data_IF_954043402140
#
_entry.id   IF_954043402140
#
_cell.length_a   1.000
_cell.length_b   1.000
_cell.length_c   1.000
_cell.angle_alpha   90.00
_cell.angle_beta   90.00
_cell.angle_gamma   90.00
#
_symmetry.space_group_name_H-M   'P 1'
#
loop_
_entity.id
_entity.type
_entity.pdbx_description
1 polymer ?
#
# COMPACT_ATOMS: atom_id res chain seq x y z
N UNK A 1 44.85 42.94 0.31
CA UNK A 1 45.02 44.29 0.85
C UNK A 1 43.78 45.46 0.24
N UNK A 2 42.90 46.22 1.35
CA UNK A 2 42.35 47.38 1.18
C UNK A 2 41.02 46.94 2.31
N UNK A 3 40.90 47.04 2.84
CA UNK A 3 40.53 48.31 3.67
C UNK A 3 39.20 48.49 4.25
N UNK A 4 38.84 48.21 4.96
CA UNK A 4 37.69 49.17 5.63
C UNK A 4 37.56 50.47 5.90
N UNK A 5 36.34 51.23 6.35
CA UNK A 5 36.23 51.92 7.43
C UNK A 5 35.12 52.08 8.07
N UNK A 6 34.75 51.97 9.40
CA UNK A 6 34.50 52.24 10.41
C UNK A 6 33.72 53.87 10.19
N UNK A 7 32.28 54.27 10.80
CA UNK A 7 32.23 55.76 11.34
C UNK A 7 30.68 55.56 11.98
N UNK A 8 29.97 56.25 12.82
CA UNK A 8 30.20 56.95 14.18
C UNK A 8 29.14 56.77 14.92
N UNK A 9 29.20 56.52 16.15
CA UNK A 9 28.29 57.03 17.37
C UNK A 9 28.05 58.19 17.07
N UNK A 10 26.17 58.37 17.70
CA UNK A 10 25.83 59.38 18.31
C UNK A 10 24.57 59.25 19.15
N UNK A 11 25.08 59.48 20.21
CA UNK A 11 23.72 59.74 21.70
C UNK A 11 23.49 60.83 21.15
N UNK A 12 22.08 60.80 21.74
CA UNK A 12 21.29 62.13 22.04
C UNK A 12 20.48 61.54 23.43
N UNK A 13 20.74 62.16 24.81
CA UNK A 13 19.63 62.21 25.52
C UNK A 13 18.53 63.42 25.69
N UNK A 14 17.42 63.33 25.53
CA UNK A 14 17.15 64.29 26.16
C UNK A 14 15.64 63.82 27.27
N UNK A 15 15.62 63.94 28.52
CA UNK A 15 14.92 64.58 29.50
C UNK A 15 13.19 64.23 29.08
N UNK A 16 13.10 63.87 30.69
CA UNK A 16 11.94 63.43 31.07
C UNK A 16 10.35 64.54 31.32
N UNK A 17 9.31 63.64 31.53
CA UNK A 17 7.92 64.05 32.02
C UNK A 17 7.59 63.08 32.66
N UNK A 18 6.97 63.14 34.14
CA UNK A 18 5.88 62.82 35.00
C UNK A 18 4.89 62.71 34.44
N UNK A 19 4.13 61.70 33.86
CA UNK A 19 2.85 61.95 34.25
C UNK A 19 2.02 60.40 35.21
N UNK A 20 1.47 61.06 36.23
CA UNK A 20 0.75 60.27 36.87
C UNK A 20 -0.49 59.45 35.62
N UNK A 21 -0.49 58.89 36.13
CA UNK A 21 -1.79 58.00 35.28
C UNK A 21 -2.25 57.03 36.14
N UNK A 22 -3.44 56.81 35.89
CA UNK A 22 -4.53 55.94 37.10
C UNK A 22 -4.05 54.55 36.93
N UNK A 23 -3.84 53.75 37.60
CA UNK A 23 -3.53 52.42 37.35
C UNK A 23 -5.77 51.46 37.42
N UNK A 24 -6.25 51.29 36.14
CA UNK A 24 -7.17 50.76 36.17
C UNK A 24 -6.69 49.13 36.30
N UNK A 25 -7.04 48.73 37.19
CA UNK A 25 -6.75 46.98 37.42
C UNK A 25 -7.92 46.22 36.69
N UNK A 26 -7.70 45.63 35.88
CA UNK A 26 -8.69 45.17 34.72
C UNK A 26 -8.33 43.77 34.82
N UNK A 27 -9.03 43.53 35.85
CA UNK A 27 -9.15 41.42 35.86
C UNK A 27 -9.74 41.23 34.94
N UNK A 28 -8.29 40.74 34.05
CA UNK A 28 -8.11 40.03 32.97
C UNK A 28 -8.67 38.29 33.25
N UNK A 29 -10.25 38.12 33.27
CA UNK A 29 -10.18 36.36 33.26
C UNK A 29 -9.25 35.85 32.32
N UNK A 30 -8.26 34.97 32.88
CA UNK A 30 -7.46 34.24 31.97
C UNK A 30 -8.58 33.16 31.50
N UNK A 31 -9.00 33.15 30.09
CA UNK A 31 -9.29 31.92 29.79
C UNK A 31 -7.98 30.77 29.77
N UNK A 32 -8.51 29.94 30.72
CA UNK A 32 -7.95 28.47 30.77
C UNK A 32 -7.77 28.13 29.23
N UNK A 33 -6.91 27.98 28.49
CA UNK A 33 -6.33 27.20 27.15
C UNK A 33 -6.73 25.66 27.36
N UNK A 34 -7.95 25.55 27.04
CA UNK A 34 -8.27 24.20 26.68
C UNK A 34 -7.17 23.46 26.15
N UNK A 35 -6.37 22.52 26.48
CA UNK A 35 -5.60 21.84 25.71
C UNK A 35 -6.06 21.13 24.25
N UNK A 36 -5.77 21.42 23.24
CA UNK A 36 -6.14 20.38 22.22
C UNK A 36 -6.22 19.00 22.96
N UNK A 37 -7.62 18.40 22.69
CA UNK A 37 -7.71 17.30 22.82
C UNK A 37 -7.02 16.41 22.22
N UNK A 38 -6.17 15.59 22.74
CA UNK A 38 -4.99 14.41 21.98
C UNK A 38 -5.69 13.53 21.62
N UNK A 39 -6.83 13.29 21.21
CA UNK A 39 -8.14 12.50 20.36
C UNK A 39 -7.93 12.85 19.30
N UNK A 40 -7.07 13.38 18.73
CA UNK A 40 -7.35 13.30 17.20
C UNK A 40 -6.83 11.98 16.40
N UNK A 41 -8.09 11.24 15.96
CA UNK A 41 -7.62 9.98 15.26
C UNK A 41 -6.94 10.22 14.63
N UNK A 42 -6.21 9.02 14.80
CA UNK A 42 -4.60 8.98 13.47
C UNK A 42 -5.70 8.29 12.07
N UNK A 43 -5.35 8.92 10.78
CA UNK A 43 -5.63 8.83 9.87
C UNK A 43 -5.68 7.40 9.25
N UNK A 44 -6.89 6.59 8.66
CA UNK A 44 -6.86 5.15 8.42
C UNK A 44 -6.15 4.67 7.65
N UNK A 45 -5.42 4.01 7.93
CA UNK A 45 -4.88 2.96 6.79
C UNK A 45 -5.42 3.02 5.48
N UNK A 46 -4.64 3.08 4.47
CA UNK A 46 -5.28 2.54 2.82
C UNK A 46 -4.34 1.81 2.39
N UNK A 47 -5.06 1.20 1.64
CA UNK A 47 -4.73 -0.28 0.93
C UNK A 47 -5.28 -0.03 -0.64
N UNK A 48 -4.27 0.01 -1.71
CA UNK A 48 -4.84 -0.12 -2.92
C UNK A 48 -4.30 -1.93 -3.27
N UNK A 49 -5.41 -2.32 -4.25
CA UNK A 49 -4.95 -3.60 -4.55
C UNK A 49 -5.23 -3.55 -6.08
N UNK A 50 -4.41 -3.90 -6.88
CA UNK A 50 -4.15 -4.09 -8.59
C UNK A 50 -3.72 -5.39 -9.12
N UNK A 51 -4.67 -6.49 -9.54
CA UNK A 51 -4.15 -7.35 -10.74
C UNK A 51 -3.61 -6.41 -12.03
N UNK A 52 -2.72 -6.38 -12.53
CA UNK A 52 -2.10 -5.66 -13.91
C UNK A 52 -2.39 -6.48 -14.89
N UNK A 53 -2.09 -7.81 -14.92
CA UNK A 53 -2.39 -8.91 -16.89
C UNK A 53 -1.15 -8.79 -17.04
N UNK A 54 0.04 -8.32 -16.71
CA UNK A 54 1.59 -7.80 -16.93
C UNK A 54 2.44 -8.52 -17.53
N UNK A 55 2.21 -10.28 -17.76
CA UNK A 55 2.96 -11.07 -17.82
C UNK A 55 3.42 -11.30 -19.27
N UNK A 56 2.68 -10.46 -20.29
CA UNK A 56 2.15 -10.99 -21.40
C UNK A 56 1.97 -12.14 -22.47
N UNK A 57 1.83 -13.12 -21.83
CA UNK A 57 1.42 -14.47 -21.76
C UNK A 57 -0.11 -14.72 -21.61
N UNK A 58 -0.86 -13.92 -20.66
CA UNK A 58 -2.37 -14.22 -20.35
C UNK A 58 -2.64 -13.25 -21.31
N UNK A 59 -4.35 -14.46 -21.49
CA UNK A 59 -5.49 -13.69 -22.17
C UNK A 59 -6.02 -11.92 -21.94
N UNK A 60 -5.78 -11.60 -21.20
CA UNK A 60 -6.28 -10.39 -20.81
C UNK A 60 -5.21 -9.31 -21.19
N UNK A 61 -3.99 -9.75 -21.59
CA UNK A 61 -2.82 -8.82 -22.31
C UNK A 61 -2.82 -7.63 -22.85
N UNK A 62 -3.50 -8.02 -23.77
CA UNK A 62 -4.14 -6.83 -25.41
C UNK A 62 -4.62 -5.98 -24.66
N UNK A 63 -5.16 -6.03 -23.74
CA UNK A 63 -6.48 -4.73 -22.51
C UNK A 63 -5.71 -4.41 -22.24
N UNK A 64 -4.29 -4.23 -21.49
CA UNK A 64 -3.27 -3.62 -20.88
C UNK A 64 -2.84 -2.25 -22.30
N UNK A 65 -3.26 -2.51 -23.24
CA UNK A 65 -2.25 -1.41 -23.90
C UNK A 65 -1.01 -0.93 -23.50
N UNK A 66 -0.35 -1.76 -23.74
CA UNK A 66 1.01 -1.40 -22.32
C UNK A 66 1.53 0.01 -23.30
N UNK A 67 2.21 0.71 -22.43
CA UNK A 67 1.88 0.97 -21.26
C UNK A 67 1.16 1.69 -20.50
N UNK A 68 -0.10 1.90 -20.90
CA UNK A 68 -1.13 2.43 -20.11
C UNK A 68 -1.92 1.99 -19.17
N UNK A 69 -1.56 0.46 -18.63
CA UNK A 69 -1.71 -0.07 -17.43
C UNK A 69 -1.09 0.88 -16.13
N UNK A 70 0.31 0.90 -16.81
CA UNK A 70 1.36 1.50 -15.90
C UNK A 70 1.18 2.70 -15.69
N UNK A 71 0.49 3.38 -16.84
CA UNK A 71 -0.07 4.90 -16.30
C UNK A 71 -1.05 5.13 -15.21
N UNK A 72 -2.10 4.28 -15.57
CA UNK A 72 -3.37 3.74 -15.13
C UNK A 72 -3.02 4.08 -13.55
N UNK A 73 -2.62 2.31 -13.31
CA UNK A 73 -1.72 2.24 -11.73
C UNK A 73 -1.14 3.51 -11.21
N UNK A 74 -0.15 4.02 -11.82
CA UNK A 74 0.72 5.74 -10.80
C UNK A 74 -0.55 6.73 -10.56
N UNK A 75 -1.77 6.94 -11.73
CA UNK A 75 -2.89 7.62 -11.15
C UNK A 75 -3.57 7.56 -10.09
N UNK A 76 -3.97 5.87 -9.99
CA UNK A 76 -4.71 5.96 -8.92
C UNK A 76 -4.08 5.64 -7.90
N UNK A 77 -2.84 5.41 -7.58
CA UNK A 77 -2.20 5.39 -6.67
C UNK A 77 -2.09 7.33 -5.62
N UNK A 78 -1.90 7.93 -6.69
CA UNK A 78 -1.73 9.61 -6.60
C UNK A 78 -3.13 9.84 -6.39
N UNK A 79 -4.35 9.97 -7.27
CA UNK A 79 -5.58 10.10 -6.87
C UNK A 79 -5.99 9.31 -5.49
N UNK A 80 -5.77 8.08 -5.09
CA UNK A 80 -5.80 7.75 -3.86
C UNK A 80 -5.34 8.50 -2.50
N UNK A 81 -3.65 8.45 -2.66
CA UNK A 81 -2.84 8.52 -1.68
C UNK A 81 -2.66 7.97 -0.54
N UNK A 82 -2.88 6.43 -1.30
CA UNK A 82 -3.03 5.39 0.00
C UNK A 82 -1.64 4.93 0.37
N UNK A 83 -2.02 4.88 1.85
CA UNK A 83 0.03 4.25 2.28
C UNK A 83 0.31 3.05 1.82
N UNK A 84 -0.35 2.04 1.33
CA UNK A 84 0.29 0.61 0.64
C UNK A 84 -0.21 0.74 -0.42
N UNK A 85 0.10 -0.46 -1.60
CA UNK A 85 -0.10 -1.08 -2.83
C UNK A 85 -0.29 -2.20 -2.98
N UNK A 86 -0.53 -2.94 -3.44
CA UNK A 86 -0.17 -4.52 -3.49
C UNK A 86 -0.46 -4.55 -5.14
N UNK A 87 0.36 -5.26 -5.86
CA UNK A 87 0.01 -5.67 -7.33
C UNK A 87 0.16 -6.97 -7.33
N UNK A 88 -0.73 -7.12 -7.96
CA UNK A 88 -0.65 -8.32 -8.92
C UNK A 88 -0.36 -8.75 -10.49
N UNK A 89 0.37 -10.35 -10.96
CA UNK A 89 0.62 -10.09 -12.19
C UNK A 89 1.48 -8.61 -13.06
N UNK A 90 2.33 -8.50 -11.79
CA UNK A 90 3.58 -7.28 -12.23
C UNK A 90 4.91 -7.47 -12.82
N UNK A 91 5.19 -6.74 -13.62
CA UNK A 91 7.05 -7.39 -13.95
C UNK A 91 7.66 -6.21 -12.87
N UNK A 92 8.47 -6.63 -12.62
CA UNK A 92 9.86 -5.97 -11.82
C UNK A 92 10.01 -4.78 -12.27
N UNK A 93 10.27 -4.92 -13.60
CA UNK A 93 11.07 -2.98 -14.04
C UNK A 93 9.32 -2.34 -14.02
N UNK A 94 8.21 -2.68 -14.48
CA UNK A 94 7.24 -1.65 -14.19
C UNK A 94 6.98 -1.57 -13.08
N UNK A 95 7.42 -2.08 -12.04
CA UNK A 95 6.70 -1.84 -11.06
C UNK A 95 8.03 -0.96 -10.39
N UNK A 96 9.27 -0.86 -9.92
CA UNK A 96 10.53 -0.26 -10.56
C UNK A 96 9.60 1.32 -10.97
N UNK A 97 9.39 1.07 -12.46
CA UNK A 97 9.30 2.76 -13.13
C UNK A 97 7.86 3.43 -11.81
N UNK A 98 6.76 2.19 -11.41
CA UNK A 98 5.71 3.21 -10.89
C UNK A 98 5.85 3.55 -9.06
N UNK A 99 6.84 2.53 -8.88
CA UNK A 99 7.41 3.22 -7.84
C UNK A 99 8.35 4.86 -7.67
N UNK A 100 8.95 4.70 -8.68
CA UNK A 100 10.13 6.02 -9.18
C UNK A 100 8.75 7.11 -9.54
N UNK A 101 7.76 7.08 -10.23
CA UNK A 101 6.88 8.04 -10.33
C UNK A 101 5.94 8.11 -9.20
N UNK A 102 5.87 7.78 -8.25
CA UNK A 102 5.03 7.68 -7.06
C UNK A 102 5.75 7.88 -5.61
N UNK A 103 6.99 7.70 -5.42
CA UNK A 103 7.87 8.24 -4.61
C UNK A 103 7.74 7.09 -3.93
N UNK A 104 6.94 5.81 -4.19
CA UNK A 104 6.48 4.78 -3.29
C UNK A 104 8.20 4.09 -3.10
N UNK A 105 8.58 2.94 -1.92
CA UNK A 105 9.34 2.00 -0.92
C UNK A 105 8.98 0.77 -1.83
N UNK A 106 9.10 0.08 -2.45
CA UNK A 106 8.75 -1.35 -3.04
C UNK A 106 9.58 -2.69 -2.33
N UNK A 107 8.73 -3.64 -2.76
CA UNK A 107 9.53 -5.67 -2.56
C UNK A 107 8.89 -6.04 -3.39
N UNK A 108 9.01 -6.94 -4.57
CA UNK A 108 8.81 -7.51 -5.41
C UNK A 108 9.65 -9.42 -4.87
N UNK A 109 8.31 -10.16 -5.39
CA UNK A 109 8.21 -11.44 -5.44
C UNK A 109 8.12 -11.99 -6.41
N UNK A 110 9.37 -12.75 -7.13
CA UNK A 110 9.42 -13.32 -8.62
C UNK A 110 8.55 -14.41 -8.50
N UNK A 111 7.64 -14.42 -9.27
CA UNK A 111 7.16 -16.10 -10.15
C UNK A 111 8.04 -17.02 -10.56
N UNK A 112 8.36 -18.07 -10.12
CA UNK A 112 9.05 -19.50 -10.73
C UNK A 112 7.88 -20.27 -11.65
N UNK A 113 8.44 -20.19 -12.59
CA UNK A 113 8.12 -20.41 -14.01
C UNK A 113 8.62 -21.86 -14.63
N UNK A 114 8.11 -23.24 -14.67
CA UNK A 114 8.65 -24.56 -15.10
C UNK A 114 10.62 -24.38 -14.52
N UNK A 115 10.85 -23.90 -13.14
CA UNK A 115 12.19 -23.86 -12.60
C UNK A 115 13.26 -22.90 -12.51
N UNK A 116 12.45 -21.55 -13.42
CA UNK A 116 13.53 -20.58 -13.67
C UNK A 116 12.68 -19.09 -13.10
N UNK A 117 12.95 -18.03 -13.02
CA UNK A 117 11.81 -17.22 -13.20
C UNK A 117 11.29 -16.81 -14.06
N UNK A 118 10.07 -16.61 -14.54
CA UNK A 118 9.57 -15.71 -15.06
C UNK A 118 9.57 -14.30 -16.12
N UNK A 119 10.61 -14.39 -17.68
CA UNK A 119 10.18 -13.02 -18.33
C UNK A 119 9.45 -12.62 -18.48
N UNK A 120 8.95 -11.21 -18.30
CA UNK A 120 7.78 -10.73 -19.02
C UNK A 120 8.22 -10.38 -19.86
N UNK A 121 6.77 -10.69 -21.20
CA UNK A 121 6.89 -11.02 -22.88
C UNK A 121 7.19 -10.00 -23.35
N UNK A 122 6.27 -9.19 -23.30
CA UNK A 122 5.85 -7.93 -24.81
C UNK A 122 5.56 -6.75 -24.01
N UNK A 123 6.43 -5.85 -24.22
CA UNK A 123 8.38 -5.64 -24.44
C UNK A 123 8.84 -6.57 -23.90
N UNK A 124 9.76 -7.13 -24.32
CA UNK A 124 11.23 -7.45 -23.72
C UNK A 124 11.56 -6.65 -23.07
N UNK A 125 12.56 -7.35 -22.09
CA UNK A 125 13.13 -6.00 -20.90
C UNK A 125 12.79 -5.42 -19.78
N UNK A 126 11.05 -6.07 -19.51
CA UNK A 126 10.23 -5.47 -18.24
C UNK A 126 10.57 -6.22 -17.29
N UNK A 127 11.56 -6.53 -17.31
CA UNK A 127 12.18 -7.48 -16.18
C UNK A 127 11.16 -9.07 -16.15
N UNK A 128 10.70 -9.62 -14.79
CA UNK A 128 10.28 -10.87 -13.89
C UNK A 128 8.79 -10.74 -13.91
N UNK A 129 7.93 -11.99 -14.07
CA UNK A 129 6.93 -11.56 -13.86
C UNK A 129 6.87 -11.97 -11.71
N UNK A 130 5.66 -11.43 -11.53
CA UNK A 130 5.58 -11.98 -10.05
C UNK A 130 4.37 -10.70 -9.24
N UNK A 131 4.69 -10.51 -8.27
CA UNK A 131 3.71 -9.71 -7.37
C UNK A 131 4.72 -8.44 -6.81
N UNK A 132 3.97 -7.67 -6.46
CA UNK A 132 4.83 -6.48 -5.60
C UNK A 132 3.90 -5.99 -4.03
N UNK A 133 4.64 -5.76 -3.39
CA UNK A 133 4.11 -4.42 -2.30
C UNK A 133 4.63 -3.27 -2.63
N UNK A 134 4.11 -1.82 -2.65
CA UNK A 134 4.47 -0.81 -2.69
C UNK A 134 4.03 -0.37 -1.37
N UNK A 135 4.93 0.71 -0.73
CA UNK A 135 4.68 1.31 0.60
C UNK A 135 5.21 3.27 0.61
N UNK A 136 4.28 4.17 0.78
CA UNK A 136 4.74 5.49 1.44
C UNK A 136 5.81 5.15 2.02
N UNK A 137 5.76 4.75 3.39
CA UNK A 137 6.37 4.55 4.37
C UNK A 137 7.94 3.84 4.20
N UNK A 138 8.71 4.36 4.50
CA UNK A 138 9.79 3.03 4.01
C UNK A 138 9.32 1.69 4.91
N UNK A 139 10.38 0.75 4.14
CA UNK A 139 10.17 -0.87 4.92
C UNK A 139 11.22 -1.06 5.35
N UNK A 140 10.94 -1.60 6.50
CA UNK A 140 12.07 -2.26 7.59
C UNK A 140 11.98 -3.35 7.76
N UNK A 141 11.31 -4.13 6.84
CA UNK A 141 11.90 -5.95 6.99
C UNK A 141 10.45 -6.60 5.62
N UNK A 142 11.25 -7.05 4.93
CA UNK A 142 10.53 -8.27 3.83
C UNK A 142 10.53 -10.05 4.37
N UNK A 143 9.55 -10.57 3.55
CA UNK A 143 9.82 -11.56 3.91
C UNK A 143 8.69 -12.68 2.84
N UNK A 144 9.41 -13.40 2.09
CA UNK A 144 8.78 -14.19 0.65
C UNK A 144 9.38 -15.20 0.91
N UNK A 145 8.13 -16.54 0.47
CA UNK A 145 8.48 -17.82 0.07
C UNK A 145 6.97 -18.03 -1.05
N UNK A 146 7.88 -19.09 -1.39
CA UNK A 146 7.06 -20.33 -2.67
C UNK A 146 5.97 -20.87 -1.66
N UNK A 147 4.73 -21.48 -2.14
CA UNK A 147 3.98 -22.40 -1.98
C UNK A 147 4.48 -23.72 -2.03
N UNK A 148 4.01 -24.21 -0.38
CA UNK A 148 4.49 -26.24 -0.58
C UNK A 148 3.72 -26.63 -1.78
N UNK A 149 3.27 -26.55 -2.51
CA UNK A 149 2.51 -27.05 -3.93
C UNK A 149 2.25 -26.09 -4.90
N UNK A 150 2.01 -26.08 -6.10
CA UNK A 150 2.17 -25.45 -7.07
C UNK A 150 0.99 -26.13 -8.52
N UNK A 151 -0.04 -25.11 -9.24
CA UNK A 151 -0.44 -26.05 -10.28
C UNK A 151 0.15 -25.92 -12.08
N UNK A 152 0.68 -27.24 -12.65
CA UNK A 152 1.47 -27.48 -13.24
C UNK A 152 2.92 -27.22 -13.04
N UNK A 153 3.56 -25.79 -13.65
CA UNK A 153 4.79 -25.72 -13.64
C UNK A 153 4.95 -23.96 -12.98
N UNK A 154 4.11 -23.39 -12.31
CA UNK A 154 3.99 -22.41 -11.98
C UNK A 154 3.63 -22.25 -10.44
N UNK A 155 4.99 -21.49 -9.83
CA UNK A 155 5.37 -21.66 -8.53
C UNK A 155 4.92 -20.43 -7.86
N UNK A 156 3.89 -20.15 -7.41
CA UNK A 156 2.99 -18.95 -6.63
C UNK A 156 3.90 -18.95 -5.49
N UNK A 157 3.71 -17.07 -5.09
CA UNK A 157 4.77 -17.10 -3.59
C UNK A 157 3.44 -16.02 -3.11
N UNK A 158 3.65 -15.84 -1.81
CA UNK A 158 3.49 -14.35 -0.97
C UNK A 158 4.52 -13.64 -0.88
N UNK A 159 4.15 -12.67 -0.27
CA UNK A 159 5.19 -11.55 -0.19
C UNK A 159 4.51 -10.86 1.28
N UNK A 160 4.70 -10.49 2.62
CA UNK A 160 5.05 -9.57 3.60
C UNK A 160 5.69 -8.60 3.79
N UNK A 161 5.55 -7.26 3.69
CA UNK A 161 6.26 -6.33 3.78
C UNK A 161 6.33 -5.51 5.57
N UNK A 162 7.00 -5.29 6.27
CA UNK A 162 6.90 -4.28 7.70
C UNK A 162 7.48 -3.12 7.25
N UNK A 163 6.09 -2.15 7.24
CA UNK A 163 6.03 -0.38 6.93
C UNK A 163 7.05 0.10 8.29
N UNK A 164 6.97 1.02 7.98
CA UNK A 164 8.07 2.15 9.54
C UNK A 164 7.21 2.77 10.40
N UNK A 165 5.71 2.60 10.19
CA UNK A 165 4.66 2.14 10.81
C UNK A 165 3.99 1.09 11.74
N UNK A 166 4.73 0.21 11.72
CA UNK A 166 4.66 -0.87 11.78
C UNK A 166 3.54 -1.94 11.77
N UNK A 167 2.83 -1.73 10.57
CA UNK A 167 2.17 -2.24 9.55
C UNK A 167 2.31 -3.27 8.56
N UNK A 168 2.43 -4.75 8.70
CA UNK A 168 2.79 -5.47 7.90
C UNK A 168 1.68 -5.86 6.98
N UNK A 169 2.18 -5.22 6.00
CA UNK A 169 1.29 -5.53 4.59
C UNK A 169 1.41 -6.94 3.70
N UNK A 170 0.45 -7.42 3.26
CA UNK A 170 1.13 -8.87 2.24
C UNK A 170 -0.29 -8.82 1.15
N UNK A 171 0.49 -9.34 0.07
CA UNK A 171 -0.11 -9.56 -1.27
C UNK A 171 0.37 -10.95 -1.67
N UNK A 172 -0.46 -11.90 -2.53
CA UNK A 172 -0.33 -13.10 -2.95
C UNK A 172 -1.06 -13.33 -4.33
N UNK A 173 -0.71 -14.03 -4.91
CA UNK A 173 -1.87 -14.55 -6.53
C UNK A 173 -1.69 -16.06 -6.32
N UNK A 174 -2.57 -16.62 -5.76
CA UNK A 174 -3.30 -18.29 -5.75
C UNK A 174 -3.22 -18.60 -7.33
N UNK A 175 -3.04 -19.74 -6.83
CA UNK A 175 -3.32 -20.76 -8.23
C UNK A 175 -4.37 -21.06 -8.94
N UNK A 176 -4.75 -21.24 -9.74
CA UNK A 176 -6.17 -20.92 -10.78
C UNK A 176 -6.77 -22.07 -10.77
N UNK A 177 -6.57 -23.21 -10.48
CA UNK A 177 -7.08 -24.63 -10.67
C UNK A 177 -8.11 -24.94 -9.31
N UNK A 178 -8.70 -24.17 -9.28
CA UNK A 178 -10.02 -24.18 -8.25
C UNK A 178 -10.52 -24.58 -6.72
N UNK A 179 -11.42 -24.36 -6.07
CA UNK A 179 -11.37 -24.25 -4.79
C UNK A 179 -11.60 -25.72 -4.18
N UNK A 180 -11.52 -27.18 -4.94
CA UNK A 180 -11.53 -28.39 -4.58
C UNK A 180 -11.14 -28.89 -3.84
N UNK A 181 -10.92 -29.25 -2.73
CA UNK A 181 -10.25 -29.79 -1.51
C UNK A 181 -8.93 -30.96 -2.50
N UNK A 182 -7.70 -30.68 -2.02
CA UNK A 182 -6.37 -31.10 -2.87
C UNK A 182 -5.97 -30.13 -3.75
N UNK A 183 -6.85 -29.62 -4.34
CA UNK A 183 -6.36 -28.45 -5.34
C UNK A 183 -5.06 -27.23 -5.04
N UNK A 184 -4.19 -26.97 -6.04
CA UNK A 184 -2.99 -25.89 -5.17
C UNK A 184 -3.69 -25.35 -4.67
N UNK A 185 -4.41 -24.76 -4.96
CA UNK A 185 -5.20 -23.01 -4.78
C UNK A 185 -5.63 -23.41 -3.43
N UNK A 186 -6.47 -24.61 -3.10
CA UNK A 186 -6.77 -24.80 -1.65
C UNK A 186 -5.56 -24.93 -0.66
N UNK A 187 -4.74 -25.60 -1.05
CA UNK A 187 -3.84 -25.48 -0.04
C UNK A 187 -2.79 -24.74 0.26
N UNK A 188 -2.90 -23.82 -1.12
CA UNK A 188 -1.89 -22.18 -0.62
C UNK A 188 -2.60 -21.45 0.02
N UNK A 189 -4.21 -21.56 0.22
CA UNK A 189 -5.13 -20.52 1.05
C UNK A 189 -4.94 -21.39 2.22
N UNK A 190 -4.44 -22.23 2.67
CA UNK A 190 -4.67 -22.83 4.21
C UNK A 190 -3.08 -21.73 4.42
N UNK A 191 -1.98 -22.26 3.71
CA UNK A 191 -0.76 -22.00 4.11
C UNK A 191 -1.11 -20.40 3.88
N UNK A 192 -1.53 -19.43 2.89
CA UNK A 192 -1.60 -17.69 3.37
C UNK A 192 -2.30 -17.81 4.72
N UNK A 193 -3.39 -18.55 5.10
CA UNK A 193 -4.30 -18.19 6.50
C UNK A 193 -2.89 -18.08 7.30
N UNK A 194 -2.47 -19.41 7.78
CA UNK A 194 -0.93 -19.86 8.33
C UNK A 194 0.01 -18.56 8.71
N UNK A 195 0.33 -17.66 7.15
CA UNK A 195 1.32 -16.80 6.91
C UNK A 195 0.83 -15.61 7.45
N UNK A 196 -0.42 -15.09 7.47
CA UNK A 196 -1.51 -14.18 7.81
C UNK A 196 -1.45 -13.63 9.91
N UNK A 197 -1.79 -15.65 9.71
CA UNK A 197 -2.17 -15.81 11.58
C UNK A 197 -1.02 -15.77 12.78
N UNK A 198 0.40 -15.97 12.31
CA UNK A 198 1.50 -15.63 12.35
C UNK A 198 2.10 -14.42 12.88
N UNK A 199 1.45 -13.20 11.81
CA UNK A 199 1.60 -11.94 12.08
C UNK A 199 1.23 -11.56 13.33
N UNK A 200 2.46 -10.62 14.15
CA UNK A 200 2.56 -10.38 15.57
C UNK A 200 2.04 -8.98 15.52
N UNK A 201 2.28 -8.13 13.92
CA UNK A 201 1.92 -6.88 13.96
C UNK A 201 0.00 -6.59 13.35
N UNK A 202 -0.22 -5.21 13.53
CA UNK A 202 -1.58 -4.44 12.64
C UNK A 202 -0.92 -5.19 11.48
N UNK A 203 -2.43 -6.37 10.63
CA UNK A 203 -1.95 -6.45 9.36
C UNK A 203 -3.12 -6.51 8.20
N UNK A 204 -2.72 -6.31 7.17
CA UNK A 204 -3.54 -5.81 5.89
C UNK A 204 -2.96 -6.70 5.08
N UNK A 205 -3.98 -7.63 4.38
CA UNK A 205 -3.58 -8.56 2.61
C UNK A 205 -4.58 -7.99 2.08
N UNK A 206 -3.87 -7.85 0.65
CA UNK A 206 -4.87 -7.61 -0.43
C UNK A 206 -3.77 -8.03 -1.41
N UNK A 207 -4.76 -8.97 -2.53
CA UNK A 207 -4.47 -9.73 -3.53
C UNK A 207 -5.77 -11.08 -4.23
N UNK A 208 -5.26 -11.49 -5.29
CA UNK A 208 -5.96 -12.04 -6.55
C UNK A 208 -6.10 -13.29 -6.00
N UNK A 209 -7.00 -13.98 -5.19
CA UNK A 209 -6.81 -15.36 -4.23
C UNK A 209 -7.17 -16.28 -5.21
N UNK A 210 -7.96 -16.37 -7.02
CA UNK A 210 -8.77 -16.45 -7.35
C UNK A 210 -9.77 -17.56 -6.97
N UNK A 211 -10.47 -17.44 -5.73
CA UNK A 211 -11.39 -17.85 -5.55
C UNK A 211 -12.56 -17.20 -4.75
N UNK A 212 -13.48 -17.86 -4.47
CA UNK A 212 -14.80 -16.89 -4.09
C UNK A 212 -14.63 -17.01 -2.53
N UNK A 213 -14.36 -18.18 -1.72
CA UNK A 213 -14.18 -18.47 -0.54
C UNK A 213 -12.95 -17.82 0.57
N UNK A 214 -13.09 -17.29 1.24
CA UNK A 214 -12.16 -16.50 2.13
C UNK A 214 -10.83 -17.45 2.00
N UNK A 215 -9.46 -16.96 2.64
CA UNK A 215 -8.55 -17.47 3.12
C UNK A 215 -8.08 -16.68 4.49
N UNK A 216 -9.23 -15.80 4.77
CA UNK A 216 -8.16 -15.21 6.09
C UNK A 216 -8.40 -15.98 7.52
N UNK A 217 -7.32 -16.30 8.39
CA UNK A 217 -7.44 -16.97 9.46
C UNK A 217 -8.54 -16.32 10.88
N UNK A 218 -8.77 -16.93 11.51
CA UNK A 218 -9.85 -16.56 12.32
C UNK A 218 -9.49 -15.44 13.18
N UNK A 219 -10.56 -15.02 13.30
CA UNK A 219 -10.66 -13.20 14.22
C UNK A 219 -10.14 -11.87 13.09
N UNK A 220 -9.55 -12.20 11.97
CA UNK A 220 -9.43 -11.29 10.70
C UNK A 220 -10.72 -10.85 9.93
N UNK A 221 -10.92 -9.90 9.19
CA UNK A 221 -12.17 -9.46 8.63
C UNK A 221 -11.24 -10.02 7.45
N UNK A 222 -12.62 -10.04 6.20
CA UNK A 222 -12.75 -10.20 5.20
C UNK A 222 -13.96 -9.53 4.06
N UNK A 223 -12.96 -8.72 3.38
CA UNK A 223 -13.73 -7.91 1.97
C UNK A 223 -13.25 -8.66 0.76
N UNK A 224 -14.31 -8.69 -0.33
CA UNK A 224 -14.05 -9.30 -1.68
C UNK A 224 -14.46 -7.91 -2.47
N UNK A 225 -14.25 -8.31 -3.83
CA UNK A 225 -14.75 -7.61 -4.92
C UNK A 225 -16.16 -8.66 -5.20
N UNK A 226 -16.76 -8.84 -4.62
CA UNK A 226 -18.00 -9.54 -5.26
C UNK A 226 -19.02 -8.85 -5.96
N UNK A 227 -18.66 -7.18 -5.63
CA UNK A 227 -19.52 -6.65 -6.54
C UNK A 227 -18.54 -5.82 -8.00
N UNK A 228 -17.78 -6.47 -8.33
CA UNK A 228 -16.95 -5.75 -9.20
C UNK A 228 -17.29 -5.84 -10.64
N UNK A 229 -17.38 -5.41 -11.41
CA UNK A 229 -17.77 -5.25 -12.90
C UNK A 229 -16.72 -6.50 -13.40
N UNK A 230 -15.39 -6.77 -13.09
CA UNK A 230 -14.92 -7.49 -13.63
C UNK A 230 -13.89 -8.43 -12.96
N UNK A 231 -14.22 -9.68 -13.35
CA UNK A 231 -13.68 -10.89 -12.24
C UNK A 231 -13.96 -11.00 -10.83
N UNK A 232 -15.35 -11.03 -11.12
CA UNK A 232 -15.86 -10.38 -9.60
C UNK A 232 -15.59 -12.09 -8.65
N UNK A 233 -15.03 -11.40 -7.29
CA UNK A 233 -15.18 -12.28 -6.32
C UNK A 233 -14.12 -13.01 -6.01
N UNK A 234 -13.15 -12.69 -6.30
CA UNK A 234 -11.74 -13.30 -6.38
C UNK A 234 -10.33 -12.37 -6.18
N UNK A 235 -10.91 -11.18 -6.04
CA UNK A 235 -10.07 -10.54 -5.15
C UNK A 235 -10.53 -10.34 -4.07
N UNK A 236 -9.21 -10.22 -2.92
CA UNK A 236 -9.87 -10.38 -1.15
C UNK A 236 -8.79 -9.51 -0.63
N UNK A 237 -9.40 -8.81 0.20
CA UNK A 237 -8.59 -8.39 1.18
C UNK A 237 -9.02 -8.39 2.72
N UNK A 238 -7.81 -9.13 3.59
CA UNK A 238 -7.81 -9.55 4.97
C UNK A 238 -7.25 -8.36 6.26
N UNK A 239 -7.50 -8.33 7.46
CA UNK A 239 -6.58 -7.64 8.14
C UNK A 239 -7.22 -8.37 9.77
N UNK A 240 -5.98 -7.07 10.70
CA UNK A 240 -6.88 -6.62 12.07
C UNK A 240 -6.79 -5.55 12.17
N UNK A 241 -6.85 -4.93 11.47
CA UNK A 241 -7.00 -3.25 11.24
C UNK A 241 -8.63 -3.04 11.73
N UNK A 242 -8.64 -2.15 12.18
CA UNK A 242 -10.66 -2.12 12.51
C UNK A 242 -11.14 -1.25 11.59
N UNK A 243 -12.50 -1.57 11.96
CA UNK A 243 -13.45 -0.70 11.12
C UNK A 243 -13.45 -0.59 9.46
N UNK A 244 -13.23 -1.73 8.84
CA UNK A 244 -12.47 -1.51 7.03
C UNK A 244 -13.53 -1.47 6.29
N UNK A 245 -13.44 -0.33 5.63
CA UNK A 245 -13.69 -0.32 3.93
C UNK A 245 -13.59 -0.44 3.01
N UNK A 246 -14.76 -0.76 2.02
CA UNK A 246 -13.83 -1.01 0.70
C UNK A 246 -14.79 -0.27 -0.67
N UNK A 247 -13.91 0.19 -1.54
CA UNK A 247 -14.19 0.93 -2.36
C UNK A 247 -13.94 0.45 -3.71
N UNK A 248 -14.46 -0.12 -4.77
CA UNK A 248 -14.47 -0.73 -5.90
C UNK A 248 -13.84 0.42 -7.30
N UNK A 249 -12.76 0.46 -7.60
CA UNK A 249 -12.67 1.33 -8.48
C UNK A 249 -12.96 0.59 -9.80
N UNK A 250 -13.43 1.05 -11.17
CA UNK A 250 -13.16 0.08 -12.00
C UNK A 250 -12.00 0.49 -13.10
N UNK A 251 -11.45 -0.23 -13.59
CA UNK A 251 -10.28 -0.19 -14.09
C UNK A 251 -10.90 0.31 -15.90
N UNK A 252 -9.75 0.76 -16.97
CA UNK A 252 -9.83 -0.07 -18.17
C UNK A 252 -9.04 -0.84 -18.92
N UNK A 253 -7.62 -0.66 -18.47
CA UNK A 253 -6.25 -1.45 -18.88
C UNK A 253 -6.19 -2.54 -18.53
N UNK A 254 -6.73 -3.24 -17.03
CA UNK A 254 -6.91 -4.98 -16.68
C UNK A 254 -7.98 -5.36 -16.97
N UNK A 255 -8.15 -6.61 -16.81
CA UNK A 255 -9.50 -7.27 -16.88
C UNK A 255 -9.94 -7.28 -15.03
N UNK A 256 -9.18 -6.83 -13.93
CA UNK A 256 -9.61 -6.54 -12.98
C UNK A 256 -10.45 -5.54 -12.63
N UNK A 257 -11.33 -5.51 -11.41
CA UNK A 257 -11.44 -3.65 -11.00
C UNK A 257 -10.32 -3.32 -9.82
N UNK A 258 -9.93 -2.20 -9.47
CA UNK A 258 -9.40 -2.01 -8.51
C UNK A 258 -9.69 -2.15 -7.18
N UNK A 259 -9.23 -2.44 -6.01
CA UNK A 259 -9.95 -2.34 -4.43
C UNK A 259 -9.16 -0.80 -3.65
N UNK A 260 -9.57 -0.52 -3.17
CA UNK A 260 -9.20 0.59 -2.12
C UNK A 260 -9.87 0.47 -1.03
N UNK A 261 -8.97 -0.10 0.10
CA UNK A 261 -9.35 -0.28 1.13
C UNK A 261 -8.68 0.50 2.09
N UNK A 262 -9.86 0.86 3.14
CA UNK A 262 -9.58 1.80 4.43
C UNK A 262 -9.69 1.22 5.98
N UNK A 263 -8.90 1.32 6.76
CA UNK A 263 -9.20 0.81 8.04
C UNK A 263 -8.34 1.70 8.96
N UNK A 264 -9.14 1.21 10.16
CA UNK A 264 -8.25 1.91 11.38
C UNK A 264 -7.21 1.18 12.22
N UNK A 265 -6.17 1.95 12.31
CA UNK A 265 -5.34 1.71 13.43
C UNK A 265 -5.09 1.43 15.11
N UNK A 266 -5.63 0.27 15.57
CA UNK A 266 -5.90 0.07 16.84
C UNK A 266 -4.59 1.21 17.75
N UNK A 267 -5.06 1.84 18.64
CA UNK A 267 -4.24 2.71 19.39
C UNK A 267 -3.36 1.95 20.52
#
# INVERSE_FOLDING_TARGET
MIRFPLTRLRALMMAGLMAAGVVVSLSGVAMADTPPSQDAARPPYSLLQMNLCLSGYAGCYPRTQYPKIVDEAVERIQANDVNAVTLNEACSGDVAEIAERTGYHYRFATVIYNGAPLACKTPAGRGEFGNAVLTKEAIRASEDAPYSVFSGVEQRRWLCVTTARGVDVCTSHLSTDGEAPGTANSIQCAELSQVLASRGRPTVFAGDVNRRSSCAPQGQWTLTDAAATQAPGIQHAYGTLTAPTLELEQTTYTDHDALVIRAGLRK
#
